data_IF_173362362051
#
_entry.id   IF_173362362051
#
_cell.length_a   1.000
_cell.length_b   1.000
_cell.length_c   1.000
_cell.angle_alpha   90.00
_cell.angle_beta   90.00
_cell.angle_gamma   90.00
#
_symmetry.space_group_name_H-M   'P 1'
#
loop_
_entity.id
_entity.type
_entity.pdbx_description
1 polymer ?
#
# COMPACT_ATOMS: atom_id res chain seq x y z
N UNK A 1 -50.32 -50.89 27.27
CA UNK A 1 -49.67 -49.80 27.89
C UNK A 1 -48.48 -50.10 28.64
N UNK A 2 -47.71 -51.31 28.55
CA UNK A 2 -46.44 -51.49 29.13
C UNK A 2 -45.10 -51.84 28.11
N UNK A 3 -45.57 -51.61 26.48
CA UNK A 3 -43.89 -52.01 25.78
C UNK A 3 -44.02 -50.47 25.21
N UNK A 4 -45.15 -49.41 25.15
CA UNK A 4 -44.19 -47.99 24.60
C UNK A 4 -43.45 -47.37 25.72
N UNK A 5 -43.55 -47.71 26.96
CA UNK A 5 -42.74 -46.76 28.12
C UNK A 5 -41.20 -47.21 27.61
N UNK A 6 -41.19 -48.43 27.50
CA UNK A 6 -39.47 -49.39 27.75
C UNK A 6 -38.75 -48.97 26.05
N UNK A 7 -39.74 -48.76 25.47
CA UNK A 7 -38.45 -48.00 23.95
C UNK A 7 -38.60 -46.81 23.90
N UNK A 8 -39.26 -46.19 24.99
CA UNK A 8 -39.17 -44.00 25.31
C UNK A 8 -37.92 -44.28 26.30
N UNK A 9 -37.71 -45.30 26.74
CA UNK A 9 -36.41 -45.08 28.20
C UNK A 9 -35.67 -45.94 27.70
N UNK A 10 -35.35 -46.59 26.27
CA UNK A 10 -34.30 -47.17 26.03
C UNK A 10 -33.45 -45.84 24.98
N UNK A 11 -33.89 -45.21 24.28
CA UNK A 11 -34.16 -44.09 23.16
C UNK A 11 -33.26 -43.08 23.78
N UNK A 12 -33.83 -42.92 25.20
CA UNK A 12 -33.18 -41.63 26.02
C UNK A 12 -32.32 -42.12 26.93
N UNK A 13 -31.70 -43.27 26.92
CA UNK A 13 -30.55 -43.46 27.40
C UNK A 13 -29.42 -43.68 26.40
N UNK A 14 -30.04 -43.97 24.76
CA UNK A 14 -28.82 -44.51 23.68
C UNK A 14 -28.41 -42.83 23.14
N UNK A 15 -29.41 -41.77 23.42
CA UNK A 15 -29.37 -40.01 23.52
C UNK A 15 -28.69 -39.62 24.57
N UNK A 16 -28.12 -39.96 25.85
CA UNK A 16 -27.51 -39.49 26.80
C UNK A 16 -25.58 -39.99 26.46
N UNK A 17 -25.47 -41.08 25.72
CA UNK A 17 -24.23 -41.75 25.71
C UNK A 17 -23.42 -41.05 24.25
N UNK A 18 -24.26 -40.28 23.97
CA UNK A 18 -23.26 -39.67 22.66
C UNK A 18 -22.81 -38.20 22.99
N UNK A 19 -23.32 -37.71 24.35
CA UNK A 19 -23.25 -36.27 24.88
C UNK A 19 -21.92 -36.53 25.49
N UNK A 20 -20.97 -37.57 25.33
CA UNK A 20 -19.74 -37.48 26.54
C UNK A 20 -18.69 -38.09 25.99
N UNK A 21 -18.33 -38.10 24.78
CA UNK A 21 -16.98 -37.34 24.22
C UNK A 21 -16.82 -35.79 24.15
N UNK A 22 -16.56 -35.66 25.35
CA UNK A 22 -16.00 -34.40 25.42
C UNK A 22 -14.93 -34.21 24.30
N UNK A 23 -14.95 -32.98 23.07
CA UNK A 23 -14.17 -32.05 22.75
C UNK A 23 -13.87 -30.91 23.61
N UNK A 24 -13.43 -31.51 24.54
CA UNK A 24 -12.52 -30.23 25.60
C UNK A 24 -11.71 -29.33 24.44
N UNK A 25 -12.61 -28.58 24.24
CA UNK A 25 -11.52 -27.15 23.09
C UNK A 25 -11.01 -26.58 24.00
N UNK A 26 -9.71 -27.55 24.39
CA UNK A 26 -8.61 -26.92 25.33
C UNK A 26 -8.66 -25.37 24.47
N UNK A 27 -8.84 -24.27 25.04
CA UNK A 27 -8.41 -22.93 24.56
C UNK A 27 -7.08 -23.07 25.16
N UNK A 28 -5.96 -22.92 24.26
CA UNK A 28 -4.60 -23.31 24.24
C UNK A 28 -4.27 -21.98 25.03
N UNK A 29 -3.32 -22.10 25.82
CA UNK A 29 -2.73 -20.91 26.56
C UNK A 29 -2.28 -19.95 25.88
N UNK A 30 -2.12 -18.66 26.04
CA UNK A 30 -1.30 -17.67 24.94
C UNK A 30 0.12 -17.91 24.63
N UNK A 31 0.60 -18.58 23.06
CA UNK A 31 1.82 -18.94 23.19
C UNK A 31 1.78 -20.26 23.41
N UNK A 32 1.01 -21.77 23.33
CA UNK A 32 0.94 -22.90 23.48
C UNK A 32 1.22 -23.27 22.63
N UNK A 33 1.72 -24.54 21.66
CA UNK A 33 1.81 -25.33 20.82
C UNK A 33 2.01 -26.81 20.84
N UNK A 34 1.29 -27.62 19.45
CA UNK A 34 0.24 -27.39 18.52
C UNK A 34 -0.50 -26.76 18.47
N UNK A 35 -1.02 -25.77 17.79
CA UNK A 35 -2.59 -25.52 18.00
C UNK A 35 -3.06 -25.26 16.45
N UNK A 36 -4.70 -25.62 16.70
CA UNK A 36 -4.97 -25.18 15.52
C UNK A 36 -6.09 -24.07 15.58
N UNK A 37 -5.57 -23.62 14.12
CA UNK A 37 -7.00 -21.77 13.75
C UNK A 37 -7.07 -22.22 12.87
N UNK A 38 -8.50 -21.88 12.39
CA UNK A 38 -9.54 -21.52 11.27
C UNK A 38 -8.63 -20.14 10.18
N UNK A 39 -8.77 -21.11 8.90
CA UNK A 39 -8.03 -20.06 7.57
C UNK A 39 -9.15 -19.27 7.16
N UNK A 40 -8.95 -18.05 6.32
CA UNK A 40 -10.29 -17.46 5.43
C UNK A 40 -11.03 -18.02 4.47
N UNK A 41 -11.03 -19.35 4.52
CA UNK A 41 -11.37 -20.04 3.90
C UNK A 41 -12.54 -21.30 4.78
N UNK A 42 -12.22 -20.53 5.92
CA UNK A 42 -13.18 -21.85 7.00
C UNK A 42 -12.58 -23.30 7.43
N UNK A 43 -11.45 -23.57 7.12
CA UNK A 43 -10.78 -24.95 7.39
C UNK A 43 -9.94 -24.81 8.40
N UNK A 44 -9.81 -25.86 8.85
CA UNK A 44 -8.79 -25.94 10.25
C UNK A 44 -7.46 -26.41 9.90
N UNK A 45 -6.52 -25.51 10.08
CA UNK A 45 -5.03 -25.46 9.93
C UNK A 45 -4.14 -25.71 11.23
N UNK A 46 -3.34 -26.77 11.56
CA UNK A 46 -3.14 -26.86 12.49
C UNK A 46 -1.52 -26.87 12.28
N UNK A 47 -1.06 -25.77 13.33
CA UNK A 47 0.60 -25.35 13.12
C UNK A 47 1.53 -25.81 14.20
N UNK A 48 2.51 -27.18 14.02
CA UNK A 48 2.49 -27.90 15.15
C UNK A 48 3.47 -27.09 16.33
N UNK A 49 4.46 -25.88 15.70
CA UNK A 49 5.13 -25.13 16.74
C UNK A 49 5.37 -23.68 15.77
N UNK A 50 5.89 -22.23 16.71
CA UNK A 50 6.41 -21.19 16.24
C UNK A 50 6.73 -21.17 15.36
N UNK A 51 6.29 -20.76 13.70
CA UNK A 51 7.08 -20.28 12.42
C UNK A 51 8.45 -20.05 12.07
N UNK A 52 9.77 -20.22 11.61
CA UNK A 52 10.66 -19.85 12.01
C UNK A 52 10.61 -19.50 10.00
N UNK A 53 10.47 -19.89 9.18
CA UNK A 53 10.40 -20.33 8.19
C UNK A 53 9.39 -19.54 6.89
N UNK A 54 8.80 -18.40 7.04
CA UNK A 54 7.08 -18.18 6.60
C UNK A 54 7.61 -17.51 4.74
N UNK A 55 6.71 -18.02 3.93
CA UNK A 55 6.63 -17.34 3.30
C UNK A 55 5.05 -17.30 2.16
N UNK A 56 4.83 -15.52 1.92
CA UNK A 56 3.59 -14.98 1.67
C UNK A 56 3.29 -15.00 -0.03
N UNK A 57 2.36 -15.13 -0.52
CA UNK A 57 1.97 -14.79 -1.65
C UNK A 57 1.15 -13.69 -1.47
N UNK A 58 0.63 -13.00 -0.69
CA UNK A 58 -0.41 -11.46 -0.70
C UNK A 58 0.82 -10.06 -0.15
N UNK A 59 0.48 -9.45 -0.31
CA UNK A 59 0.79 -8.00 -0.01
C UNK A 59 0.33 -7.48 1.66
N UNK A 60 -1.13 -8.05 1.52
CA UNK A 60 -1.84 -7.40 2.77
C UNK A 60 -1.02 -8.89 3.44
N UNK A 61 -0.74 -9.69 3.67
CA UNK A 61 0.14 -10.51 4.66
C UNK A 61 1.63 -10.44 5.05
N UNK A 62 1.91 -9.71 4.22
CA UNK A 62 3.33 -9.16 4.10
C UNK A 62 3.26 -8.23 5.06
N UNK A 63 2.49 -7.18 4.68
CA UNK A 63 2.03 -5.92 5.72
C UNK A 63 2.25 -5.93 7.28
N UNK A 64 1.10 -7.21 7.73
CA UNK A 64 0.86 -7.64 8.62
C UNK A 64 1.97 -8.48 9.01
N UNK A 65 2.21 -9.25 8.47
CA UNK A 65 3.75 -10.00 9.14
C UNK A 65 4.90 -9.50 9.42
N UNK A 66 5.26 -8.55 8.34
CA UNK A 66 6.11 -7.80 8.48
C UNK A 66 6.37 -6.91 9.86
N UNK A 67 5.05 -6.68 9.91
CA UNK A 67 4.67 -6.01 11.39
C UNK A 67 4.68 -6.17 12.89
N UNK A 68 4.90 -7.92 12.44
CA UNK A 68 4.66 -8.62 14.37
C UNK A 68 5.79 -9.19 13.99
N UNK A 69 6.63 -9.69 12.63
CA UNK A 69 8.14 -10.29 13.01
C UNK A 69 9.24 -9.53 12.30
N UNK A 70 10.08 -10.39 12.58
CA UNK A 70 11.51 -9.00 11.97
C UNK A 70 12.33 -10.46 10.46
N UNK A 71 12.30 -9.47 9.67
CA UNK A 71 12.50 -9.66 8.25
C UNK A 71 13.35 -11.43 8.40
N UNK A 72 13.89 -11.80 9.38
CA UNK A 72 14.92 -12.42 9.35
C UNK A 72 13.80 -14.37 9.26
N UNK A 73 12.45 -13.91 9.81
CA UNK A 73 11.76 -14.87 9.97
C UNK A 73 10.86 -15.24 8.68
N UNK A 74 11.63 -14.74 7.53
CA UNK A 74 10.80 -15.15 6.14
C UNK A 74 11.69 -15.53 5.29
N UNK A 75 11.31 -16.10 4.49
CA UNK A 75 12.25 -16.71 3.66
C UNK A 75 12.28 -16.41 2.12
N UNK A 76 10.19 -15.72 1.90
CA UNK A 76 10.19 -15.18 1.09
C UNK A 76 9.09 -14.40 1.37
N UNK A 77 9.08 -13.11 0.36
CA UNK A 77 7.45 -11.97 0.21
C UNK A 77 7.39 -12.16 -0.88
N UNK A 78 6.07 -11.44 -1.09
CA UNK A 78 5.76 -10.85 -2.65
C UNK A 78 6.96 -9.78 -2.92
N UNK A 79 7.05 -9.80 -4.32
CA UNK A 79 7.39 -8.65 -4.70
C UNK A 79 6.96 -7.15 -5.10
N UNK A 80 5.95 -7.19 -4.46
CA UNK A 80 4.49 -6.57 -4.10
C UNK A 80 5.45 -5.44 -3.17
N UNK A 81 5.52 -6.26 -1.87
CA UNK A 81 6.00 -5.95 -0.62
C UNK A 81 7.09 -5.14 -0.84
N UNK A 82 8.27 -5.25 -1.70
CA UNK A 82 9.22 -4.91 -2.01
C UNK A 82 9.53 -3.84 -3.04
N UNK A 83 8.06 -2.95 -3.06
CA UNK A 83 8.03 -2.36 -3.82
C UNK A 83 7.13 -0.71 -3.12
N UNK A 84 8.37 0.36 -3.10
CA UNK A 84 7.94 1.48 -2.48
C UNK A 84 6.42 2.81 -2.87
N UNK A 85 6.22 2.20 -3.51
CA UNK A 85 4.88 2.95 -4.57
C UNK A 85 3.53 2.00 -3.93
N UNK A 86 3.76 0.84 -3.49
CA UNK A 86 2.36 0.39 -3.23
C UNK A 86 2.38 -0.70 -1.69
N UNK A 87 3.82 -0.56 -1.18
CA UNK A 87 3.80 -1.46 -0.32
C UNK A 87 4.10 -0.01 1.30
N UNK A 88 3.39 -0.42 2.33
CA UNK A 88 4.00 0.23 3.68
C UNK A 88 5.18 -0.17 4.45
N UNK A 89 5.34 -1.62 4.15
CA UNK A 89 6.56 -2.44 4.61
C UNK A 89 7.90 -2.21 3.52
N UNK A 90 7.98 -1.55 2.77
CA UNK A 90 9.05 -1.83 1.41
C UNK A 90 10.23 -1.86 2.32
N UNK A 91 10.33 -1.24 3.32
CA UNK A 91 12.00 -1.07 3.56
C UNK A 91 12.25 -2.46 4.62
N UNK A 92 11.56 -2.70 5.22
CA UNK A 92 11.16 -4.11 5.79
C UNK A 92 11.93 -5.18 4.97
N UNK A 93 10.67 -5.37 4.00
CA UNK A 93 10.57 -6.59 3.19
C UNK A 93 11.78 -6.41 2.06
N UNK A 94 12.81 -5.29 1.67
CA UNK A 94 14.37 -5.11 1.35
C UNK A 94 14.96 -6.14 2.22
N UNK A 95 15.22 -6.33 3.21
CA UNK A 95 15.87 -7.16 4.04
C UNK A 95 15.50 -8.95 4.02
N UNK A 96 14.45 -9.34 3.05
CA UNK A 96 14.30 -10.15 2.75
C UNK A 96 15.14 -10.82 1.70
N UNK A 97 15.39 -12.26 2.16
CA UNK A 97 16.57 -12.71 0.38
C UNK A 97 15.47 -12.58 -0.85
N UNK A 98 14.30 -13.54 -0.75
CA UNK A 98 13.77 -13.49 -1.91
C UNK A 98 12.34 -12.82 -1.66
N UNK A 99 11.82 -12.65 -2.82
CA UNK A 99 10.52 -12.25 -3.18
C UNK A 99 10.31 -12.70 -4.66
N UNK A 100 8.64 -13.35 -4.29
CA UNK A 100 7.73 -13.65 -5.47
C UNK A 100 6.85 -12.53 -6.31
N UNK A 101 6.95 -12.80 -7.37
CA UNK A 101 6.50 -12.32 -8.50
C UNK A 101 5.15 -12.46 -8.72
N UNK A 102 4.91 -14.05 -8.56
CA UNK A 102 3.80 -14.39 -8.52
C UNK A 102 3.83 -15.85 -8.05
N UNK A 103 2.43 -16.50 -7.30
CA UNK A 103 2.47 -18.13 -6.88
C UNK A 103 3.01 -18.73 -7.52
N UNK A 104 4.27 -19.96 -7.07
CA UNK A 104 4.89 -20.80 -7.39
C UNK A 104 5.23 -22.05 -6.89
N UNK A 105 4.39 -22.94 -7.03
CA UNK A 105 4.54 -23.63 -5.98
C UNK A 105 6.06 -24.73 -5.92
N UNK A 106 6.72 -25.01 -7.24
CA UNK A 106 7.90 -25.23 -7.34
C UNK A 106 8.63 -24.59 -6.57
N UNK A 107 9.36 -23.23 -6.88
CA UNK A 107 10.28 -22.53 -6.23
C UNK A 107 9.76 -22.37 -4.68
N UNK A 108 8.35 -22.43 -4.39
CA UNK A 108 7.91 -22.41 -2.62
C UNK A 108 8.20 -23.24 -1.90
N UNK A 109 8.34 -24.75 -2.29
CA UNK A 109 8.73 -26.05 -2.15
C UNK A 109 10.44 -25.73 -1.93
N UNK A 110 10.72 -25.35 -2.77
CA UNK A 110 12.13 -25.24 -2.99
C UNK A 110 12.93 -24.54 -1.56
N UNK A 111 12.28 -23.61 -1.32
CA UNK A 111 12.21 -22.97 -0.20
C UNK A 111 12.26 -23.24 1.41
N UNK A 112 11.45 -24.61 1.20
CA UNK A 112 11.66 -25.29 2.58
C UNK A 112 11.03 -24.67 3.63
N UNK A 113 9.73 -24.21 3.26
CA UNK A 113 8.92 -22.98 4.35
C UNK A 113 8.22 -24.34 5.25
N UNK A 114 8.38 -23.25 6.50
CA UNK A 114 7.50 -24.17 7.88
C UNK A 114 5.89 -23.80 7.97
N UNK A 115 6.16 -22.89 7.06
CA UNK A 115 4.19 -21.97 6.85
C UNK A 115 4.34 -21.19 5.41
N UNK A 116 3.14 -21.34 4.87
CA UNK A 116 3.20 -20.54 3.69
C UNK A 116 1.48 -20.00 3.97
N UNK A 117 1.61 -18.63 3.65
CA UNK A 117 0.68 -17.98 3.49
C UNK A 117 0.30 -17.38 2.27
N UNK A 118 -1.13 -17.87 1.83
CA UNK A 118 -1.83 -17.97 0.46
C UNK A 118 -3.17 -17.38 0.52
N UNK A 119 -3.30 -16.17 -0.52
CA UNK A 119 -4.35 -15.52 -0.55
C UNK A 119 -5.30 -16.39 -1.03
N UNK A 120 -6.84 -16.65 -0.96
CA UNK A 120 -7.72 -16.83 -1.12
C UNK A 120 -8.44 -16.77 -2.36
N UNK A 121 -7.71 -16.63 -3.55
CA UNK A 121 -7.99 -16.15 -4.92
C UNK A 121 -6.61 -17.04 -5.37
N UNK A 122 -5.65 -17.86 -4.89
CA UNK A 122 -4.80 -18.43 -5.35
C UNK A 122 -5.17 -19.61 -5.70
N UNK A 123 -4.70 -19.81 -6.90
CA UNK A 123 -4.94 -21.24 -8.15
C UNK A 123 -5.18 -22.83 -6.79
N UNK A 124 -6.00 -22.97 -7.03
CA UNK A 124 -6.23 -24.25 -5.68
C UNK A 124 -5.05 -25.17 -6.24
N UNK A 125 -4.91 -25.58 -7.70
CA UNK A 125 -3.99 -26.58 -8.02
C UNK A 125 -2.46 -26.32 -7.22
N UNK A 126 -2.04 -24.94 -6.88
CA UNK A 126 -0.95 -24.36 -6.47
C UNK A 126 -1.00 -24.58 -5.16
N UNK A 127 -1.77 -24.38 -4.52
CA UNK A 127 -2.33 -24.82 -2.87
C UNK A 127 -2.02 -26.84 -2.84
N UNK A 128 -3.21 -27.05 -3.26
CA UNK A 128 -3.00 -28.35 -3.28
C UNK A 128 -1.70 -29.08 -3.60
N UNK A 129 -0.56 -28.44 -4.15
CA UNK A 129 0.54 -29.05 -4.22
C UNK A 129 1.35 -28.55 -3.83
N UNK A 130 1.61 -27.50 -2.76
CA UNK A 130 2.24 -26.99 -1.38
C UNK A 130 1.60 -28.28 -0.56
N UNK A 131 0.24 -28.16 -0.30
CA UNK A 131 -0.21 -29.46 0.93
C UNK A 131 0.27 -31.01 0.34
N UNK A 132 0.02 -30.96 -0.70
CA UNK A 132 0.97 -32.67 -1.68
C UNK A 132 2.24 -32.84 -0.89
N UNK A 133 3.23 -31.51 -0.94
CA UNK A 133 4.55 -31.79 -0.81
C UNK A 133 5.07 -31.28 1.16
N UNK A 134 3.75 -31.66 1.79
CA UNK A 134 3.83 -32.03 3.01
C UNK A 134 3.58 -30.34 3.64
N UNK A 135 3.95 -28.94 2.98
CA UNK A 135 4.28 -27.81 3.54
C UNK A 135 2.75 -27.50 4.42
N UNK A 136 2.73 -26.75 5.88
CA UNK A 136 1.80 -26.03 6.51
C UNK A 136 1.16 -24.74 5.43
N UNK A 137 -0.13 -24.80 5.05
CA UNK A 137 -0.74 -23.85 4.39
C UNK A 137 -1.79 -22.86 4.87
N UNK A 138 -1.89 -21.49 5.34
CA UNK A 138 -2.72 -20.93 5.62
C UNK A 138 -3.59 -20.12 4.94
N UNK A 139 -4.51 -20.15 4.26
CA UNK A 139 -4.83 -18.77 3.40
C UNK A 139 -5.60 -17.91 3.90
N UNK A 140 -5.26 -16.60 3.44
CA UNK A 140 -5.45 -15.28 4.20
C UNK A 140 -6.54 -15.28 3.38
N UNK A 141 -8.17 -14.23 4.21
CA UNK A 141 -8.87 -14.06 3.27
C UNK A 141 -9.29 -12.55 2.52
N UNK A 142 -9.72 -12.24 2.07
CA UNK A 142 -9.68 -10.85 0.93
C UNK A 142 -10.56 -9.36 2.15
N UNK A 143 -10.23 -9.35 2.81
CA UNK A 143 -11.06 -8.70 4.44
C UNK A 143 -11.04 -6.91 2.95
N UNK A 144 -12.76 -6.98 3.49
CA UNK A 144 -13.16 -5.58 2.93
C UNK A 144 -13.98 -4.69 3.97
N UNK A 145 -13.05 -3.19 4.48
CA UNK A 145 -13.46 -2.58 5.58
C UNK A 145 -13.02 -2.91 7.33
N UNK A 146 -13.16 -1.82 7.90
CA UNK A 146 -12.39 -2.16 9.24
C UNK A 146 -12.31 -3.49 9.81
N UNK A 147 -13.72 -3.31 10.41
CA UNK A 147 -13.86 -4.84 11.08
C UNK A 147 -13.36 -6.34 10.54
N UNK A 148 -13.62 -6.30 9.06
CA UNK A 148 -12.75 -7.68 8.50
C UNK A 148 -11.72 -7.54 8.11
N UNK A 149 -10.65 -6.30 8.67
CA UNK A 149 -9.38 -5.67 8.57
C UNK A 149 -8.95 -6.31 9.88
N UNK A 150 -9.43 -6.00 10.67
CA UNK A 150 -8.87 -6.14 12.63
C UNK A 150 -8.96 -7.34 12.66
N UNK A 151 -9.97 -8.53 12.07
CA UNK A 151 -10.39 -9.94 11.91
C UNK A 151 -9.28 -10.60 11.24
N UNK A 152 -8.79 -10.58 10.04
CA UNK A 152 -7.62 -10.65 9.58
C UNK A 152 -6.30 -10.42 9.94
N UNK A 153 -6.54 -9.29 11.23
CA UNK A 153 -4.66 -9.07 11.67
C UNK A 153 -4.78 -9.87 12.64
N UNK A 154 -5.71 -10.54 13.65
CA UNK A 154 -5.99 -10.97 14.78
C UNK A 154 -5.92 -12.07 14.63
N UNK A 155 -6.31 -13.04 13.68
CA UNK A 155 -5.78 -14.47 13.04
C UNK A 155 -4.26 -14.29 12.55
N UNK A 156 -4.17 -13.63 11.73
CA UNK A 156 -2.66 -13.78 10.93
C UNK A 156 -1.71 -13.71 12.72
N UNK A 157 -1.98 -13.01 13.63
CA UNK A 157 -1.45 -13.18 15.01
C UNK A 157 -1.32 -14.68 15.65
N UNK A 158 -2.65 -14.46 15.61
CA UNK A 158 -3.00 -16.36 16.25
C UNK A 158 -2.20 -17.33 15.50
N UNK A 159 -1.97 -16.92 14.21
CA UNK A 159 -1.11 -18.29 13.36
C UNK A 159 0.48 -18.06 13.49
N UNK A 160 0.59 -16.72 13.94
CA UNK A 160 1.98 -17.03 14.31
C UNK A 160 2.60 -16.67 16.28
N UNK A 161 1.49 -16.40 16.72
CA UNK A 161 2.05 -16.51 17.94
C UNK A 161 2.72 -15.59 18.57
N UNK A 162 2.12 -14.25 17.79
CA UNK A 162 1.94 -12.59 17.95
C UNK A 162 0.86 -11.98 18.62
N UNK A 163 -0.41 -12.70 19.11
CA UNK A 163 -1.33 -12.14 19.26
C UNK A 163 -1.69 -10.82 20.53
N UNK A 164 -0.82 -10.80 21.03
CA UNK A 164 0.16 -9.42 21.70
C UNK A 164 0.29 -8.34 20.46
N UNK A 165 0.91 -8.55 19.66
CA UNK A 165 1.34 -8.08 18.67
C UNK A 165 0.46 -7.23 18.00
N UNK A 166 -0.61 -8.11 17.04
CA UNK A 166 -1.68 -8.23 16.79
C UNK A 166 -2.58 -7.66 17.27
N UNK A 167 -3.09 -7.33 18.67
CA UNK A 167 -3.77 -6.83 19.67
C UNK A 167 -3.28 -5.05 19.51
N UNK A 168 -2.40 -4.85 19.70
CA UNK A 168 -1.53 -3.78 19.30
C UNK A 168 -1.13 -3.11 18.19
N UNK A 169 -1.23 -3.62 17.12
CA UNK A 169 -1.22 -2.88 15.72
C UNK A 169 -3.03 -2.59 15.54
N UNK A 170 -4.24 -3.52 16.26
CA UNK A 170 -5.30 -3.02 15.95
C UNK A 170 -5.67 -1.82 17.02
N UNK A 171 -4.96 -1.80 18.04
CA UNK A 171 -5.25 -0.50 18.82
C UNK A 171 -4.94 0.83 18.72
N UNK A 172 -3.68 0.35 17.42
CA UNK A 172 -2.70 1.91 16.93
C UNK A 172 -3.72 2.22 15.91
N UNK A 173 -4.57 1.15 15.24
CA UNK A 173 -5.83 1.48 14.01
C UNK A 173 -6.81 2.55 14.43
N UNK A 174 -7.38 1.89 15.67
CA UNK A 174 -8.55 2.67 16.19
C UNK A 174 -8.33 3.76 16.38
N UNK A 175 -6.81 3.93 17.19
CA UNK A 175 -6.56 5.08 17.81
C UNK A 175 -6.42 6.57 17.09
N UNK A 176 -5.64 5.75 15.57
CA UNK A 176 -5.59 6.70 14.58
C UNK A 176 -7.05 6.88 13.80
N UNK A 177 -7.72 5.98 13.44
CA UNK A 177 -8.73 6.23 12.93
C UNK A 177 -10.06 7.41 13.85
N UNK A 178 -10.13 6.64 15.28
CA UNK A 178 -10.61 7.92 16.34
C UNK A 178 -10.44 9.20 16.29
N UNK A 179 -8.73 9.82 16.07
CA UNK A 179 -8.34 10.74 15.90
C UNK A 179 -8.52 11.53 14.68
N UNK A 180 -8.45 11.15 13.75
CA UNK A 180 -9.29 11.55 12.48
C UNK A 180 -10.77 12.43 12.77
N UNK A 181 -11.50 11.05 13.21
CA UNK A 181 -12.88 11.13 13.34
C UNK A 181 -13.82 12.47 14.23
N UNK A 182 -12.68 12.62 15.06
CA UNK A 182 -12.74 13.38 16.47
C UNK A 182 -12.29 14.88 16.02
N UNK A 183 -11.39 14.97 14.85
CA UNK A 183 -10.69 16.20 15.12
C UNK A 183 -11.81 16.67 13.28
N UNK A 184 -13.15 16.06 12.63
CA UNK A 184 -13.50 16.37 11.65
C UNK A 184 -14.77 15.87 12.28
N UNK A 185 -15.23 15.55 13.22
CA UNK A 185 -16.48 15.56 14.28
C UNK A 185 -17.71 17.22 13.80
N UNK A 186 -16.67 18.21 14.07
CA UNK A 186 -17.68 19.66 14.27
C UNK A 186 -17.77 19.79 12.79
N UNK A 187 -17.57 19.06 12.09
CA UNK A 187 -18.20 19.40 10.39
C UNK A 187 -19.64 19.27 10.25
N UNK A 188 -20.37 19.96 9.90
CA UNK A 188 -21.44 20.25 9.87
C UNK A 188 -22.00 19.31 8.33
N UNK A 189 -23.01 18.61 8.34
CA UNK A 189 -23.61 17.59 7.56
C UNK A 189 -22.91 18.09 6.25
N UNK A 190 -23.99 19.48 6.00
CA UNK A 190 -24.20 20.37 4.96
C UNK A 190 -23.04 20.96 4.69
N UNK A 191 -21.68 21.11 5.14
CA UNK A 191 -20.56 21.29 4.93
C UNK A 191 -19.73 20.25 4.42
N UNK A 192 -19.91 19.07 4.34
CA UNK A 192 -19.36 18.18 4.34
C UNK A 192 -18.71 18.17 2.75
N UNK A 193 -17.34 17.94 2.47
CA UNK A 193 -17.11 17.84 1.07
C UNK A 193 -17.25 16.69 0.26
N UNK A 194 -17.91 16.40 -0.78
CA UNK A 194 -18.19 15.92 -1.94
C UNK A 194 -16.77 15.06 -2.44
N UNK A 195 -16.67 14.10 -2.66
CA UNK A 195 -15.64 12.81 -2.48
C UNK A 195 -15.91 11.81 -3.89
N UNK A 196 -14.82 11.80 -4.70
CA UNK A 196 -15.07 11.06 -5.56
C UNK A 196 -14.19 10.32 -5.76
N UNK A 197 -14.01 8.94 -5.54
CA UNK A 197 -12.32 8.37 -5.79
C UNK A 197 -12.48 7.49 -7.52
N UNK A 198 -11.55 7.28 -7.94
CA UNK A 198 -11.54 7.01 -9.29
C UNK A 198 -9.68 6.39 -9.68
N UNK A 199 -10.24 5.38 -10.08
CA UNK A 199 -8.88 4.29 -11.24
C UNK A 199 -9.05 4.53 -12.61
N UNK A 200 -7.74 4.19 -13.51
CA UNK A 200 -7.75 3.83 -14.87
C UNK A 200 -9.40 3.50 -15.36
N UNK A 201 -9.75 4.60 -16.09
CA UNK A 201 -11.51 4.00 -16.94
C UNK A 201 -12.38 4.20 -16.27
N UNK A 202 -12.17 5.14 -14.91
CA UNK A 202 -13.61 5.79 -14.39
C UNK A 202 -14.20 4.67 -13.44
N UNK A 203 -13.40 3.68 -13.39
CA UNK A 203 -13.40 2.56 -11.94
C UNK A 203 -13.98 3.09 -10.59
N UNK A 204 -14.68 3.23 -9.71
CA UNK A 204 -15.00 3.65 -8.76
C UNK A 204 -15.16 2.78 -6.92
N UNK A 205 -14.76 3.22 -5.86
CA UNK A 205 -14.90 2.45 -4.90
C UNK A 205 -16.34 2.16 -4.75
N UNK A 206 -17.28 0.61 -4.09
CA UNK A 206 -18.70 0.71 -4.17
C UNK A 206 -18.87 0.82 -2.93
N UNK A 207 -19.84 0.88 -1.76
CA UNK A 207 -20.61 1.25 -0.35
C UNK A 207 -20.16 0.33 0.24
N UNK A 208 -19.86 -0.79 0.27
CA UNK A 208 -19.37 -2.04 1.64
C UNK A 208 -17.44 -1.72 1.27
N UNK A 209 -16.73 -0.92 0.53
CA UNK A 209 -15.22 -1.06 0.69
C UNK A 209 -14.60 -0.15 1.47
N UNK A 210 -13.31 -0.80 1.59
CA UNK A 210 -12.24 -0.29 2.64
C UNK A 210 -12.56 1.72 2.43
N UNK A 211 -12.08 1.95 0.86
CA UNK A 211 -12.28 2.99 0.47
C UNK A 211 -13.30 3.56 0.74
N UNK A 212 -14.78 3.70 0.99
CA UNK A 212 -15.96 4.26 1.13
C UNK A 212 -15.89 4.47 2.38
N UNK A 213 -14.96 3.57 3.62
CA UNK A 213 -15.32 3.79 5.02
C UNK A 213 -14.48 4.94 5.36
N UNK A 214 -12.98 4.83 4.48
CA UNK A 214 -11.92 5.93 4.56
C UNK A 214 -12.44 7.17 4.49
N UNK A 215 -13.30 7.56 3.36
CA UNK A 215 -13.58 8.77 2.72
C UNK A 215 -14.68 9.03 4.06
N UNK A 216 -15.59 8.39 4.68
CA UNK A 216 -16.63 8.47 5.82
C UNK A 216 -16.08 8.94 7.06
N UNK A 217 -14.80 8.19 7.50
CA UNK A 217 -14.38 8.21 8.31
C UNK A 217 -13.59 9.68 8.39
N UNK A 218 -13.05 10.02 7.45
CA UNK A 218 -11.96 11.31 7.32
C UNK A 218 -13.03 12.38 7.05
N UNK A 219 -14.30 12.33 7.18
CA UNK A 219 -15.44 13.18 6.88
C UNK A 219 -15.99 13.88 6.01
N UNK A 220 -15.93 12.86 4.52
CA UNK A 220 -16.24 13.16 3.55
C UNK A 220 -17.55 12.35 3.45
N UNK A 221 -17.91 12.96 1.68
CA UNK A 221 -19.20 12.18 1.56
C UNK A 221 -18.57 11.67 0.03
N UNK A 222 -18.77 9.93 0.09
CA UNK A 222 -18.62 9.54 -1.40
C UNK A 222 -20.31 9.52 -2.38
N UNK A 223 -19.41 10.20 -3.06
CA UNK A 223 -20.91 10.26 -4.16
C UNK A 223 -21.22 9.23 -4.64
N UNK A 224 -20.89 7.96 -4.60
CA UNK A 224 -20.38 7.04 -5.57
C UNK A 224 -21.72 6.63 -4.35
N UNK A 225 -21.51 6.30 -3.14
CA UNK A 225 -22.34 5.76 -1.72
C UNK A 225 -23.30 6.71 -2.06
N UNK A 226 -23.21 7.55 -2.06
CA UNK A 226 -24.90 8.71 -2.19
C UNK A 226 -25.54 8.31 -3.14
N UNK A 227 -25.46 8.01 -4.43
CA UNK A 227 -25.99 7.44 -5.79
C UNK A 227 -26.14 5.86 -5.75
N UNK A 228 -26.09 5.16 -4.60
CA UNK A 228 -26.46 3.61 -4.62
C UNK A 228 -25.47 2.41 -5.38
N UNK A 229 -24.41 3.36 -5.33
CA UNK A 229 -23.55 2.00 -6.36
C UNK A 229 -22.33 0.86 -5.19
N UNK A 230 -23.00 -0.25 -5.16
CA UNK A 230 -22.33 -0.95 -4.17
C UNK A 230 -21.07 -1.50 -4.73
N UNK A 231 -20.83 -1.72 -5.82
CA UNK A 231 -19.14 -2.40 -6.52
C UNK A 231 -18.70 -1.73 -7.00
N UNK A 232 -17.10 -2.32 -7.34
CA UNK A 232 -16.45 -1.52 -8.16
C UNK A 232 -16.58 -1.27 -9.52
N UNK A 233 -17.19 -0.31 -10.46
CA UNK A 233 -17.95 -0.83 -11.75
C UNK A 233 -17.40 0.86 -11.85
N UNK A 234 -16.86 0.56 -13.74
CA UNK A 234 -16.98 2.67 -13.99
C UNK A 234 -17.80 3.19 -14.07
N UNK A 235 -17.69 4.41 -13.39
CA UNK A 235 -18.72 5.79 -13.83
C UNK A 235 -18.73 6.01 -15.35
N UNK A 236 -19.76 6.79 -15.69
CA UNK A 236 -20.01 7.52 -16.87
C UNK A 236 -19.35 9.04 -16.32
N UNK A 237 -18.91 9.48 -17.46
CA UNK A 237 -18.62 10.85 -17.72
C UNK A 237 -19.61 11.64 -17.12
N UNK A 238 -20.78 11.60 -17.77
CA UNK A 238 -22.17 12.30 -17.22
C UNK A 238 -22.49 11.72 -15.81
N UNK A 239 -22.57 10.74 -15.31
CA UNK A 239 -22.52 10.29 -13.98
C UNK A 239 -21.34 11.45 -13.14
N UNK A 240 -20.08 11.53 -13.38
CA UNK A 240 -19.23 12.87 -12.66
C UNK A 240 -19.77 13.67 -12.60
N UNK A 241 -19.86 14.04 -13.92
CA UNK A 241 -20.41 15.80 -14.24
C UNK A 241 -22.13 16.04 -13.17
N UNK A 242 -22.58 15.02 -13.56
CA UNK A 242 -24.21 15.12 -12.94
C UNK A 242 -23.84 15.32 -10.82
N UNK A 243 -22.72 14.72 -10.61
CA UNK A 243 -22.23 14.54 -9.04
C UNK A 243 -21.18 15.67 -8.87
N UNK A 244 -20.85 16.24 -9.44
CA UNK A 244 -20.16 17.68 -9.17
C UNK A 244 -19.01 17.80 -7.78
N UNK A 245 -18.29 16.71 -8.08
CA UNK A 245 -17.44 15.93 -6.78
C UNK A 245 -16.58 17.56 -6.16
N UNK A 246 -16.29 17.99 -4.89
CA UNK A 246 -15.79 19.14 -4.28
C UNK A 246 -14.12 18.63 -4.31
N UNK A 247 -13.96 17.11 -4.28
CA UNK A 247 -12.78 16.29 -4.35
C UNK A 247 -12.60 15.16 -5.37
N UNK A 248 -11.60 15.09 -6.14
CA UNK A 248 -11.25 13.64 -7.25
C UNK A 248 -10.18 12.93 -6.22
N UNK A 249 -10.31 12.45 -5.64
CA UNK A 249 -9.17 11.26 -5.34
C UNK A 249 -8.67 10.21 -6.77
N UNK A 250 -7.60 10.27 -7.35
CA UNK A 250 -7.06 9.47 -8.46
C UNK A 250 -6.07 8.06 -7.88
N UNK A 251 -6.57 7.13 -8.17
CA UNK A 251 -5.83 5.85 -7.74
C UNK A 251 -5.63 5.03 -8.64
N UNK A 252 -4.70 3.91 -8.65
CA UNK A 252 -4.56 2.32 -9.35
C UNK A 252 -2.92 2.28 -9.35
N UNK A 253 -2.84 1.10 -9.89
CA UNK A 253 -1.49 0.33 -9.40
C UNK A 253 -0.25 1.35 -10.57
N UNK A 254 -1.00 2.54 -11.01
CA UNK A 254 0.24 3.17 -12.23
C UNK A 254 -0.44 4.17 -11.85
N UNK A 255 -0.76 5.14 -10.81
CA UNK A 255 -1.89 6.61 -10.54
C UNK A 255 -1.01 7.54 -11.83
N UNK A 256 0.11 7.41 -11.66
CA UNK A 256 1.76 8.39 -12.28
C UNK A 256 1.52 7.83 -14.00
N UNK A 257 0.78 6.76 -14.53
CA UNK A 257 0.64 6.83 -15.97
C UNK A 257 0.22 7.55 -16.38
N UNK A 258 1.02 8.54 -17.60
CA UNK A 258 0.40 9.42 -17.92
C UNK A 258 -0.36 9.51 -18.88
N UNK A 259 -1.12 8.36 -19.41
CA UNK A 259 -2.35 8.43 -19.92
C UNK A 259 -3.38 8.38 -19.01
N UNK A 260 -3.27 7.94 -17.71
CA UNK A 260 -4.63 8.25 -16.98
C UNK A 260 -4.83 9.59 -16.70
N UNK A 261 -3.61 10.00 -16.12
CA UNK A 261 -4.02 11.88 -15.53
C UNK A 261 -4.35 12.34 -17.02
N UNK A 262 -3.57 12.63 -17.96
CA UNK A 262 -3.60 13.18 -19.41
C UNK A 262 -5.03 12.80 -19.80
N UNK A 263 -5.48 11.40 -19.91
CA UNK A 263 -7.02 11.05 -20.23
C UNK A 263 -8.13 11.73 -19.68
N UNK A 264 -7.71 12.16 -18.48
CA UNK A 264 -8.44 13.04 -17.67
C UNK A 264 -8.31 14.32 -17.38
N UNK A 265 -7.29 14.82 -17.74
CA UNK A 265 -7.24 16.24 -17.88
C UNK A 265 -7.66 16.58 -18.76
N UNK A 266 -7.60 16.22 -20.02
CA UNK A 266 -7.63 16.28 -21.64
C UNK A 266 -9.05 16.15 -21.69
N UNK A 267 -10.27 15.54 -21.09
CA UNK A 267 -11.55 15.69 -21.51
C UNK A 267 -11.93 16.74 -20.95
N UNK A 268 -12.65 17.46 -21.71
CA UNK A 268 -12.86 18.82 -22.36
C UNK A 268 -14.25 19.02 -21.02
N UNK A 269 -15.07 17.51 -20.99
CA UNK A 269 -16.27 17.87 -19.91
C UNK A 269 -15.85 18.07 -18.71
N UNK A 270 -14.99 17.68 -18.36
CA UNK A 270 -14.15 17.93 -16.70
C UNK A 270 -14.15 18.99 -16.45
N UNK A 271 -13.59 19.92 -17.58
CA UNK A 271 -12.93 21.21 -17.35
C UNK A 271 -13.45 22.43 -16.47
N UNK A 272 -15.03 22.00 -16.61
CA UNK A 272 -16.00 22.77 -15.49
C UNK A 272 -16.57 21.89 -14.11
N UNK A 273 -15.49 21.18 -13.98
CA UNK A 273 -15.86 20.48 -12.51
C UNK A 273 -15.18 21.19 -11.36
N UNK A 274 -15.96 21.23 -10.32
CA UNK A 274 -15.64 22.08 -9.01
C UNK A 274 -14.57 21.48 -8.44
N UNK A 275 -14.13 20.34 -8.25
CA UNK A 275 -12.69 19.85 -8.14
C UNK A 275 -11.57 20.58 -8.65
N UNK A 276 -11.74 20.21 -10.40
CA UNK A 276 -10.58 21.07 -11.29
C UNK A 276 -10.61 22.60 -11.14
N UNK A 277 -11.87 23.24 -10.90
CA UNK A 277 -11.52 24.62 -10.72
C UNK A 277 -11.00 25.07 -9.46
N UNK A 278 -11.27 24.45 -8.38
CA UNK A 278 -10.36 24.65 -7.30
C UNK A 278 -9.29 24.29 -6.99
N UNK A 279 -8.62 23.27 -7.84
CA UNK A 279 -7.45 22.51 -7.74
C UNK A 279 -7.39 21.18 -6.83
N UNK A 280 -8.48 20.45 -6.85
CA UNK A 280 -8.60 19.75 -5.62
C UNK A 280 -9.04 18.17 -6.11
N UNK A 281 -7.81 17.87 -7.15
CA UNK A 281 -7.81 16.61 -7.84
C UNK A 281 -6.54 15.81 -7.17
N UNK A 282 -6.26 14.73 -6.64
CA UNK A 282 -5.35 14.48 -5.63
C UNK A 282 -4.96 12.88 -6.56
N UNK A 283 -3.44 12.75 -6.52
CA UNK A 283 -2.90 11.70 -6.81
C UNK A 283 -3.18 10.98 -4.83
N UNK A 284 -3.85 9.89 -4.57
CA UNK A 284 -3.99 8.89 -3.50
C UNK A 284 -2.81 8.32 -3.79
N UNK A 285 -2.60 8.10 -2.33
CA UNK A 285 -1.41 7.01 -1.78
C UNK A 285 -2.21 5.49 -2.09
N UNK A 286 -1.53 5.09 -2.82
CA UNK A 286 -2.61 3.56 -2.98
C UNK A 286 -1.86 2.60 -2.07
N UNK A 287 -0.84 2.57 -1.75
CA UNK A 287 -0.44 1.98 -0.25
C UNK A 287 -1.30 2.03 0.66
N UNK A 288 -1.37 3.46 0.98
CA UNK A 288 -2.41 3.61 2.42
C UNK A 288 -3.65 3.33 1.83
N UNK A 289 -4.20 4.30 0.89
CA UNK A 289 -6.05 4.11 0.19
C UNK A 289 -6.78 2.24 0.24
N UNK A 290 -5.78 1.47 -0.85
CA UNK A 290 -6.63 0.38 -0.93
C UNK A 290 -5.91 -0.74 -0.60
N UNK A 291 -5.28 -0.33 0.18
CA UNK A 291 -4.49 -1.92 1.39
C UNK A 291 -5.81 -2.14 2.00
N UNK A 292 -4.93 -3.52 2.25
CA UNK A 292 -6.43 -4.35 3.33
C UNK A 292 -6.01 -5.09 4.25
N UNK A 293 -4.72 -4.02 4.76
CA UNK A 293 -4.27 -4.14 6.15
C UNK A 293 -4.48 -3.39 7.51
N UNK A 294 -3.61 -2.99 8.63
CA UNK A 294 -3.93 -2.23 9.57
C UNK A 294 -3.75 -0.55 8.88
N UNK A 295 -2.53 -0.65 7.84
CA UNK A 295 -2.30 0.65 7.66
C UNK A 295 -2.99 0.96 6.87
N UNK A 296 -4.46 0.84 6.59
CA UNK A 296 -6.07 1.51 6.27
C UNK A 296 -6.11 2.78 7.17
N UNK A 297 -5.44 2.73 8.68
CA UNK A 297 -5.31 4.02 9.03
C UNK A 297 -5.01 5.38 8.46
N UNK A 298 -3.91 5.12 8.19
CA UNK A 298 -2.52 5.91 7.25
C UNK A 298 -3.80 6.71 6.14
N UNK A 299 -4.48 5.54 5.16
CA UNK A 299 -5.25 6.09 4.24
C UNK A 299 -7.06 6.75 4.78
N UNK A 300 -7.15 6.64 5.89
CA UNK A 300 -8.14 7.76 6.63
C UNK A 300 -7.44 8.81 7.11
N UNK A 301 -6.06 9.10 7.71
CA UNK A 301 -5.55 10.32 7.57
C UNK A 301 -5.26 11.21 6.50
N UNK A 302 -5.09 10.81 5.59
CA UNK A 302 -4.80 10.83 3.85
C UNK A 302 -6.23 11.34 3.60
N UNK A 303 -6.75 10.70 3.49
CA UNK A 303 -8.66 11.04 3.19
C UNK A 303 -8.59 12.66 3.74
N UNK A 304 -8.75 12.42 5.17
CA UNK A 304 -8.53 13.72 5.97
C UNK A 304 -8.35 15.18 5.86
N UNK A 305 -6.84 14.68 5.62
CA UNK A 305 -5.95 16.20 5.12
C UNK A 305 -6.28 16.47 3.65
N UNK A 306 -6.47 15.76 2.17
CA UNK A 306 -7.29 16.01 1.11
C UNK A 306 -8.01 16.91 1.32
N UNK A 307 -9.64 16.22 2.55
CA UNK A 307 -10.99 17.01 2.48
C UNK A 307 -10.64 18.44 3.32
N UNK A 308 -10.18 18.46 4.85
CA UNK A 308 -9.64 19.40 5.50
C UNK A 308 -8.40 19.53 6.17
N UNK A 309 -7.21 19.90 5.43
CA UNK A 309 -6.21 20.41 5.58
C UNK A 309 -5.72 21.26 7.19
N UNK A 310 -7.03 22.08 6.82
CA UNK A 310 -7.00 23.50 8.24
C UNK A 310 -7.50 22.70 9.02
N UNK A 311 -7.98 21.82 9.28
CA UNK A 311 -8.49 20.78 10.22
C UNK A 311 -7.64 19.47 11.17
N UNK A 312 -7.29 18.96 9.52
CA UNK A 312 -6.31 17.42 10.25
C UNK A 312 -5.35 17.85 9.07
N UNK A 313 -4.64 18.53 9.82
CA UNK A 313 -3.39 18.99 8.53
C UNK A 313 -2.15 17.88 8.09
N UNK A 314 -2.11 17.19 6.82
CA UNK A 314 -0.98 16.54 6.58
C UNK A 314 0.65 16.62 7.06
N UNK A 315 0.69 17.62 7.71
CA UNK A 315 1.59 18.55 8.15
C UNK A 315 1.93 18.79 9.18
N UNK A 316 2.79 18.97 10.35
CA UNK A 316 3.92 18.13 10.07
C UNK A 316 3.92 16.43 10.11
N UNK A 317 4.46 15.86 9.63
CA UNK A 317 4.67 14.78 9.05
C UNK A 317 5.60 14.34 10.20
N UNK A 318 5.26 13.42 10.58
CA UNK A 318 6.55 12.42 11.77
C UNK A 318 6.87 11.22 11.78
N UNK A 319 8.17 11.19 11.16
CA UNK A 319 9.15 9.57 9.96
C UNK A 319 9.89 9.25 11.55
N UNK A 320 9.85 7.88 11.76
CA UNK A 320 10.94 7.37 12.38
C UNK A 320 11.95 6.98 10.98
N UNK A 321 13.20 7.23 11.08
CA UNK A 321 14.05 7.07 10.34
C UNK A 321 14.40 5.61 10.32
N UNK A 322 15.66 5.14 9.94
CA UNK A 322 16.08 4.01 9.75
C UNK A 322 17.12 3.55 10.64
N UNK A 323 17.73 4.54 11.83
CA UNK A 323 18.30 4.64 12.88
C UNK A 323 17.26 4.66 13.94
N UNK A 324 15.64 5.14 13.97
CA UNK A 324 15.25 4.81 14.81
C UNK A 324 14.58 6.31 15.34
N UNK A 325 15.16 7.46 14.78
CA UNK A 325 15.00 8.63 15.41
C UNK A 325 13.93 9.15 14.62
N UNK A 326 13.31 10.02 15.19
CA UNK A 326 12.12 10.81 15.11
C UNK A 326 11.90 11.66 13.89
N UNK A 327 11.42 12.37 12.67
CA UNK A 327 11.98 13.48 11.41
C UNK A 327 10.37 14.05 11.44
N UNK A 328 10.57 15.05 11.67
CA UNK A 328 9.41 16.06 11.38
C UNK A 328 9.80 16.42 10.07
N UNK A 329 8.91 16.39 9.33
CA UNK A 329 8.54 17.19 7.60
C UNK A 329 7.53 18.07 8.01
N UNK A 330 8.23 19.71 7.88
CA UNK A 330 7.23 20.28 8.35
C UNK A 330 5.89 21.40 7.41
N UNK A 331 5.95 20.94 6.17
CA UNK A 331 4.97 21.18 5.38
C UNK A 331 4.57 20.38 3.59
N UNK A 332 3.60 20.57 2.76
CA UNK A 332 3.32 20.25 2.04
C UNK A 332 4.43 20.06 0.99
N UNK A 333 4.49 18.99 0.09
CA UNK A 333 5.31 19.09 -1.37
C UNK A 333 4.15 20.07 -2.39
N UNK A 334 4.78 20.77 -3.63
CA UNK A 334 3.79 21.74 -4.14
C UNK A 334 3.09 21.00 -5.34
N UNK A 335 2.16 20.70 -5.86
CA UNK A 335 0.90 20.43 -6.58
C UNK A 335 1.64 19.96 -7.79
N UNK A 336 1.56 19.17 -8.49
CA UNK A 336 1.49 18.83 -9.78
C UNK A 336 0.43 19.49 -10.76
N UNK A 337 0.67 20.61 -11.68
CA UNK A 337 0.01 21.00 -12.60
C UNK A 337 -0.19 20.13 -13.76
N UNK A 338 -1.14 19.51 -14.90
CA UNK A 338 -0.98 19.28 -15.82
C UNK A 338 -0.21 20.59 -16.87
N UNK A 339 1.12 19.91 -18.10
CA UNK A 339 1.54 20.83 -18.41
C UNK A 339 0.66 22.01 -18.88
N UNK A 340 0.98 23.24 -18.60
CA UNK A 340 0.33 24.42 -20.15
C UNK A 340 1.21 24.63 -21.45
N UNK A 341 0.80 25.23 -21.94
CA UNK A 341 0.86 25.71 -23.74
C UNK A 341 2.27 26.65 -23.42
N UNK A 342 2.82 26.77 -22.38
CA UNK A 342 3.72 27.86 -22.13
C UNK A 342 4.53 27.28 -22.22
N UNK A 343 5.17 26.04 -21.64
CA UNK A 343 6.14 24.35 -21.99
C UNK A 343 6.38 24.13 -23.62
N UNK A 344 5.33 24.27 -24.65
CA UNK A 344 5.69 24.15 -26.05
C UNK A 344 5.83 25.39 -26.61
N UNK A 345 6.05 26.63 -25.82
CA UNK A 345 6.28 27.79 -26.20
C UNK A 345 7.74 27.94 -26.21
N UNK A 346 7.79 27.24 -25.13
CA UNK A 346 9.38 27.51 -24.28
C UNK A 346 10.50 26.37 -25.11
N UNK A 347 10.24 25.41 -25.85
CA UNK A 347 10.27 24.29 -26.69
C UNK A 347 10.48 25.13 -27.80
N UNK A 348 10.00 25.88 -28.25
CA UNK A 348 10.00 26.21 -29.46
C UNK A 348 11.30 27.63 -29.80
N UNK A 349 11.49 27.78 -28.95
CA UNK A 349 12.50 28.60 -28.68
C UNK A 349 14.13 28.64 -28.61
N UNK A 350 13.83 27.26 -27.72
CA UNK A 350 15.95 26.56 -27.72
C UNK A 350 16.06 25.70 -28.86
N UNK A 351 14.97 25.83 -29.43
CA UNK A 351 15.30 24.57 -30.60
C UNK A 351 16.87 25.51 -31.41
N UNK A 352 16.65 26.35 -31.70
CA UNK A 352 17.93 27.03 -32.68
C UNK A 352 19.10 26.94 -32.29
N UNK A 353 19.21 26.47 -30.99
CA UNK A 353 20.65 26.72 -30.10
C UNK A 353 21.11 24.89 -29.93
N UNK A 354 20.55 24.16 -30.16
CA UNK A 354 20.84 22.84 -30.21
C UNK A 354 21.73 21.66 -31.20
N UNK A 355 22.77 21.08 -31.61
CA UNK A 355 23.61 20.83 -32.28
C UNK A 355 23.17 19.89 -33.41
N UNK A 356 23.31 20.18 -34.55
CA UNK A 356 22.53 19.64 -35.80
C UNK A 356 22.87 18.45 -35.94
N UNK A 357 23.66 17.70 -35.56
CA UNK A 357 23.54 16.12 -35.93
C UNK A 357 23.66 14.95 -34.62
N UNK A 358 22.84 15.69 -33.54
CA UNK A 358 22.51 14.33 -32.52
C UNK A 358 21.08 13.81 -32.88
N UNK A 359 21.61 12.81 -33.38
CA UNK A 359 19.83 11.79 -33.86
C UNK A 359 20.17 10.92 -32.24
N UNK A 360 19.46 11.89 -31.59
CA UNK A 360 18.86 11.06 -30.58
C UNK A 360 17.85 11.85 -29.77
N UNK A 361 16.77 10.85 -30.17
CA UNK A 361 15.04 11.14 -29.89
C UNK A 361 15.28 11.59 -28.57
N UNK A 362 15.17 13.01 -27.89
CA UNK A 362 14.65 13.56 -26.37
C UNK A 362 13.50 13.52 -26.52
N UNK A 363 12.66 12.28 -25.98
CA UNK A 363 11.48 12.88 -25.34
C UNK A 363 11.99 13.86 -24.00
N UNK A 364 11.53 15.04 -24.21
CA UNK A 364 11.72 16.01 -23.27
C UNK A 364 10.08 16.57 -22.81
N UNK A 365 10.25 15.69 -21.20
CA UNK A 365 9.33 16.05 -20.40
C UNK A 365 9.34 17.44 -19.55
N UNK A 366 8.39 18.44 -20.06
CA UNK A 366 8.99 19.75 -19.13
C UNK A 366 8.48 19.79 -18.15
N UNK A 367 9.29 19.78 -16.83
CA UNK A 367 9.01 20.52 -15.74
C UNK A 367 9.78 21.68 -15.49
N UNK A 368 10.01 22.97 -15.22
CA UNK A 368 10.49 23.85 -14.40
C UNK A 368 9.63 25.08 -14.03
N UNK A 369 8.98 25.56 -12.92
CA UNK A 369 8.46 26.64 -12.63
C UNK A 369 9.55 27.53 -11.95
N UNK A 370 9.96 28.71 -12.57
CA UNK A 370 10.67 29.57 -11.81
C UNK A 370 9.75 30.80 -11.20
N UNK A 371 10.38 31.56 -10.02
CA UNK A 371 9.72 32.86 -9.76
C UNK A 371 10.88 33.15 -8.89
N UNK A 372 11.67 34.36 -9.49
CA UNK A 372 13.02 34.89 -9.24
C UNK A 372 13.53 36.16 -8.51
N UNK A 373 14.59 36.85 -8.16
CA UNK A 373 15.73 36.28 -8.26
C UNK A 373 16.87 36.75 -7.53
N UNK A 374 18.31 36.05 -7.34
CA UNK A 374 19.37 36.74 -6.97
C UNK A 374 20.61 35.45 -7.57
N UNK A 375 20.78 35.93 -8.93
CA UNK A 375 22.29 35.80 -9.27
C UNK A 375 23.63 35.13 -8.82
N UNK A 376 24.29 33.86 -9.37
CA UNK A 376 25.69 34.09 -9.07
C UNK A 376 26.03 32.89 -10.36
N UNK A 377 26.52 33.78 -11.07
CA UNK A 377 27.17 33.33 -12.57
C UNK A 377 28.60 32.44 -11.77
N UNK A 378 29.18 31.60 -12.10
CA UNK A 378 30.42 30.76 -12.10
C UNK A 378 30.31 29.68 -13.90
N UNK A 379 31.25 29.81 -14.50
CA UNK A 379 31.23 29.26 -15.66
C UNK A 379 32.78 28.20 -15.13
N UNK A 380 32.57 27.03 -15.46
CA UNK A 380 33.22 26.26 -16.55
C UNK A 380 32.86 25.04 -17.34
N UNK A 381 33.21 25.13 -18.45
CA UNK A 381 32.56 24.61 -19.21
C UNK A 381 31.54 22.91 -19.74
N UNK A 382 30.44 23.03 -20.19
CA UNK A 382 29.63 22.39 -20.20
C UNK A 382 28.76 21.56 -19.58
N UNK A 383 28.63 21.81 -18.17
CA UNK A 383 27.05 21.74 -17.75
C UNK A 383 26.60 22.69 -16.56
N UNK A 384 25.26 23.36 -16.96
CA UNK A 384 24.12 23.96 -16.41
C UNK A 384 23.16 23.27 -15.60
N UNK A 385 23.55 23.27 -14.05
CA UNK A 385 22.18 22.49 -13.61
C UNK A 385 21.65 23.37 -12.92
N UNK A 386 20.49 23.71 -12.58
CA UNK A 386 19.65 24.10 -11.12
C UNK A 386 19.44 23.11 -10.19
N UNK A 387 19.84 23.40 -9.24
CA UNK A 387 19.20 22.58 -7.73
C UNK A 387 19.16 23.98 -6.41
N UNK A 388 18.23 23.07 -5.83
CA UNK A 388 18.15 24.16 -4.32
C UNK A 388 18.70 23.37 -3.16
N UNK A 389 19.73 22.87 -2.97
CA UNK A 389 20.73 21.76 -1.92
C UNK A 389 20.85 23.32 -0.54
N UNK A 390 20.99 22.88 0.24
CA UNK A 390 21.54 23.25 1.66
C UNK A 390 22.85 24.04 1.17
N UNK A 391 22.96 24.99 1.67
CA UNK A 391 23.89 25.97 1.33
C UNK A 391 25.38 25.56 1.67
N UNK A 392 26.02 25.00 1.01
CA UNK A 392 27.31 24.16 1.21
C UNK A 392 27.88 23.04 0.24
N UNK A 393 29.23 23.92 0.18
CA UNK A 393 29.75 23.29 -1.27
C UNK A 393 31.10 22.38 -1.10
N UNK A 394 30.94 21.84 -0.29
CA UNK A 394 32.16 20.86 -0.13
C UNK A 394 31.63 19.64 -0.22
N UNK A 395 32.55 18.50 -1.67
CA UNK A 395 32.18 17.53 -1.95
C UNK A 395 31.46 16.40 -1.02
N UNK A 396 31.46 16.24 -0.01
CA UNK A 396 30.83 15.78 1.53
C UNK A 396 29.38 16.06 1.01
N UNK A 397 28.63 17.36 1.15
CA UNK A 397 27.50 17.52 0.96
C UNK A 397 26.68 17.63 -0.42
N UNK A 398 27.62 17.38 -1.53
CA UNK A 398 27.02 17.00 -2.84
C UNK A 398 26.86 15.53 -2.63
N UNK A 399 27.31 14.46 -1.75
CA UNK A 399 27.43 13.08 -1.99
C UNK A 399 26.11 12.82 -1.04
N UNK A 400 25.77 13.73 0.11
CA UNK A 400 24.57 13.29 0.71
C UNK A 400 23.27 13.86 0.00
N UNK A 401 23.13 14.50 -0.69
CA UNK A 401 22.54 15.33 -1.64
C UNK A 401 22.10 13.90 -2.61
N UNK A 402 23.20 13.61 -3.09
CA UNK A 402 22.55 12.33 -4.30
C UNK A 402 22.16 11.25 -3.97
N UNK A 403 22.75 10.63 -2.70
CA UNK A 403 21.77 9.48 -1.92
C UNK A 403 20.55 9.54 -1.40
N UNK A 404 19.90 11.33 -0.97
CA UNK A 404 19.08 11.36 -0.52
C UNK A 404 17.82 11.38 -1.78
N UNK A 405 18.58 11.40 -3.30
CA UNK A 405 17.67 11.32 -4.41
C UNK A 405 17.77 10.09 -4.61
N UNK A 406 18.89 9.38 -4.56
CA UNK A 406 18.97 7.67 -5.46
C UNK A 406 18.18 7.11 -4.28
N UNK A 407 18.32 6.81 -2.41
CA UNK A 407 17.91 6.22 -2.02
C UNK A 407 15.97 6.02 -2.33
N UNK A 408 15.32 7.31 -3.22
CA UNK A 408 13.90 7.41 -3.08
C UNK A 408 13.46 6.66 -4.28
N UNK A 409 14.14 6.62 -5.29
CA UNK A 409 14.01 6.26 -6.95
C UNK A 409 14.41 5.04 -8.01
N UNK A 410 15.12 4.13 -6.73
CA UNK A 410 15.13 2.40 -7.08
C UNK A 410 16.20 2.29 -8.38
N UNK A 411 17.59 3.06 -8.57
CA UNK A 411 18.35 2.76 -9.54
C UNK A 411 19.57 1.52 -9.20
N UNK A 412 19.57 1.13 -7.96
CA UNK A 412 20.47 0.50 -7.45
C UNK A 412 21.11 -0.66 -7.77
N UNK A 413 19.73 -1.86 -8.14
CA UNK A 413 20.15 -3.15 -8.76
C UNK A 413 21.31 -3.11 -10.19
N UNK A 414 20.87 -1.86 -10.84
CA UNK A 414 21.80 -2.27 -12.04
C UNK A 414 23.08 -1.35 -12.30
N UNK A 415 22.89 -0.13 -10.81
CA UNK A 415 23.91 0.33 -10.44
C UNK A 415 24.86 -0.58 -9.55
N UNK A 416 24.71 -1.14 -8.72
CA UNK A 416 26.27 -2.37 -8.28
C UNK A 416 26.29 -3.79 -9.11
N UNK A 417 25.15 -3.78 -10.40
CA UNK A 417 25.99 -4.91 -11.36
C UNK A 417 27.26 -4.11 -12.05
N UNK A 418 27.02 -2.92 -12.42
CA UNK A 418 27.56 -2.00 -13.31
C UNK A 418 28.87 -1.67 -12.54
N UNK A 419 28.92 -1.03 -11.37
CA UNK A 419 30.20 -0.98 -10.21
C UNK A 419 31.38 -2.01 -9.97
N UNK A 420 30.63 -3.24 -10.11
CA UNK A 420 31.13 -4.67 -9.57
C UNK A 420 31.64 -4.96 -10.98
N UNK A 421 31.53 -4.60 -12.13
CA UNK A 421 32.62 -5.08 -13.78
C UNK A 421 33.54 -3.79 -13.43
N UNK A 422 33.26 -3.01 -13.37
CA UNK A 422 34.18 -1.74 -13.04
C UNK A 422 35.31 -1.53 -12.34
N UNK A 423 34.88 -2.13 -11.16
CA UNK A 423 35.89 -2.39 -9.95
C UNK A 423 37.16 -3.25 -10.33
N UNK A 424 36.89 -4.09 -10.87
CA UNK A 424 37.93 -5.14 -11.32
C UNK A 424 38.76 -4.87 -12.27
N UNK A 425 37.81 -4.30 -13.37
CA UNK A 425 39.00 -3.72 -14.44
C UNK A 425 40.02 -1.88 -13.99
N UNK A 426 39.50 -1.57 -13.12
CA UNK A 426 40.23 -0.10 -12.32
C UNK A 426 41.37 -0.56 -11.05
N UNK A 427 40.85 -1.69 -10.70
CA UNK A 427 42.24 -2.87 -9.71
C UNK A 427 43.00 -3.26 -10.84
N UNK A 428 43.21 -3.61 -11.54
CA UNK A 428 43.75 -3.89 -12.88
C UNK A 428 44.62 -2.91 -13.49
N UNK A 429 43.77 -1.96 -13.25
CA UNK A 429 44.52 -0.49 -13.90
C UNK A 429 45.65 -0.11 -13.12
N UNK A 430 45.29 -0.24 -12.27
CA UNK A 430 45.93 0.48 -10.87
C UNK A 430 47.25 -0.44 -10.14
N UNK A 431 47.32 -1.21 -10.91
CA UNK A 431 48.30 -2.56 -10.60
C UNK A 431 49.32 -2.85 -11.63
N UNK A 432 49.75 -1.78 -12.40
CA UNK A 432 50.21 -1.43 -13.95
C UNK A 432 50.77 -0.12 -13.65
#
# INVERSE_FOLDING_TARGET
>A
MKQNTLRRLLIFTTLLLIAATGMTVVSAQDGAWPRTVVDGLGNAVTIDAPPQRIVTTSLGADEVLLSLLPPDRFASVTALAQDPGISNVAVQANQVENALPAADAEFIISLDPDLVFVASFTDEAIVQQLRDAGLTVFTTGFPIGFDPIREAVLQIGEVVGEEAGAAALIAQMDADIAAVEEAVANIPEEERTRVLYLTPGNFTSGLNSSIAQAIEAGGGIDVTVAAGIDQLVPVSDEFIIEQDPDVILLSGWTPFDPTFLDTFFGNPAFAELSAIQNNRVFIANDAHLTTVSHFISEGVKDVAAYLYPDVFPAYPLTLTDAAGDEIVIESKPLFVRGATAEADTLIELLRPHLPEDSATEFIFSTDLVYDAPIDVQLSTDDLIGVFRLYDDDSPAARVANLQLIGDVLGERAAAQTAIALLTDELEALAAQ
#
